data_IF_745634612581
#
_entry.id   IF_745634612581
#
_cell.length_a   1.000
_cell.length_b   1.000
_cell.length_c   1.000
_cell.angle_alpha   90.00
_cell.angle_beta   90.00
_cell.angle_gamma   90.00
#
_symmetry.space_group_name_H-M   'P 1'
#
loop_
_entity.id
_entity.type
_entity.pdbx_description
1 polymer ?
#
# COMPACT_ATOMS: atom_id res chain seq x y z
N UNK A 1 87.47 91.80 -67.09
CA UNK A 1 86.14 91.59 -65.86
C UNK A 1 84.81 92.25 -66.39
N UNK A 2 84.10 91.37 -66.28
CA UNK A 2 82.60 91.69 -66.64
C UNK A 2 82.00 91.91 -68.09
N UNK A 3 81.61 90.27 -68.70
CA UNK A 3 80.84 90.22 -69.67
C UNK A 3 79.35 90.20 -69.24
N UNK A 4 78.53 91.35 -69.53
CA UNK A 4 77.04 91.05 -69.61
C UNK A 4 77.08 89.89 -71.24
N UNK A 5 75.94 88.88 -70.61
CA UNK A 5 75.28 88.83 -72.40
C UNK A 5 73.87 89.48 -71.92
N UNK A 6 73.48 89.96 -72.95
CA UNK A 6 71.92 90.70 -73.48
C UNK A 6 71.54 89.72 -74.48
N UNK A 7 70.86 88.99 -73.74
CA UNK A 7 69.79 88.16 -74.22
C UNK A 7 68.31 88.50 -74.67
N UNK A 8 68.38 89.33 -75.50
CA UNK A 8 66.66 89.91 -76.27
C UNK A 8 65.96 88.71 -76.39
N UNK A 9 64.87 88.38 -75.48
CA UNK A 9 63.92 87.45 -75.57
C UNK A 9 62.94 88.16 -76.67
N UNK A 10 62.26 87.40 -77.82
CA UNK A 10 61.37 87.66 -78.12
C UNK A 10 59.84 87.84 -77.82
N UNK A 11 59.69 89.21 -77.73
CA UNK A 11 58.28 89.32 -76.93
C UNK A 11 57.01 88.51 -77.66
N UNK A 12 57.04 88.00 -78.82
CA UNK A 12 55.68 86.19 -79.00
C UNK A 12 56.12 85.58 -78.01
N UNK A 13 56.98 85.16 -77.66
CA UNK A 13 57.88 83.94 -77.24
C UNK A 13 57.27 83.98 -76.20
N UNK A 14 57.71 85.20 -75.20
CA UNK A 14 56.49 85.66 -74.16
C UNK A 14 55.29 85.14 -73.80
N UNK A 15 54.61 85.41 -74.55
CA UNK A 15 53.17 85.52 -74.71
C UNK A 15 52.69 84.42 -74.95
N UNK A 16 53.11 83.38 -75.66
CA UNK A 16 53.00 82.18 -75.98
C UNK A 16 53.12 81.16 -74.31
N UNK A 17 54.15 81.58 -74.14
CA UNK A 17 54.97 80.85 -72.47
C UNK A 17 53.33 81.73 -71.44
N UNK A 18 53.19 82.71 -71.65
CA UNK A 18 52.29 83.23 -70.56
C UNK A 18 50.57 82.37 -70.64
N UNK A 19 50.40 82.01 -72.35
CA UNK A 19 49.30 81.28 -72.14
C UNK A 19 49.10 79.82 -72.13
N UNK A 20 50.22 79.31 -71.89
CA UNK A 20 50.62 78.03 -72.00
C UNK A 20 50.81 77.81 -70.66
N UNK A 21 51.29 79.00 -69.18
CA UNK A 21 50.88 79.05 -67.56
C UNK A 21 49.89 78.48 -67.84
N UNK A 22 48.76 80.10 -67.90
CA UNK A 22 47.50 80.36 -68.31
C UNK A 22 46.43 78.66 -68.20
N UNK A 23 47.16 78.16 -69.39
CA UNK A 23 46.41 76.89 -69.67
C UNK A 23 46.47 76.06 -68.61
N UNK A 24 48.18 75.76 -68.73
CA UNK A 24 48.80 74.55 -66.96
C UNK A 24 47.81 74.99 -65.68
N UNK A 25 47.63 76.25 -65.24
CA UNK A 25 46.52 76.76 -64.42
C UNK A 25 45.62 76.46 -64.11
N UNK A 26 44.65 76.51 -65.37
CA UNK A 26 43.26 76.61 -65.36
C UNK A 26 43.09 74.84 -65.74
N UNK A 27 43.96 74.48 -65.80
CA UNK A 27 44.01 72.56 -66.09
C UNK A 27 43.93 71.66 -64.72
N UNK A 28 45.34 72.35 -63.93
CA UNK A 28 45.63 71.88 -62.70
C UNK A 28 44.37 72.37 -61.71
N UNK A 29 43.39 73.36 -61.73
CA UNK A 29 42.60 74.02 -60.83
C UNK A 29 41.42 73.10 -61.02
N UNK A 30 41.38 72.93 -62.35
CA UNK A 30 40.09 71.89 -62.90
C UNK A 30 40.56 70.16 -62.54
N UNK A 31 41.21 70.10 -62.70
CA UNK A 31 41.38 68.66 -61.85
C UNK A 31 41.68 68.75 -60.19
N UNK A 32 42.16 69.66 -60.19
CA UNK A 32 42.05 69.90 -58.45
C UNK A 32 40.68 69.69 -57.92
N UNK A 33 39.86 70.52 -58.68
CA UNK A 33 38.30 70.76 -58.58
C UNK A 33 37.40 68.95 -58.37
N UNK A 34 37.99 68.52 -59.43
CA UNK A 34 37.61 67.03 -59.73
C UNK A 34 37.91 66.22 -58.58
N UNK A 35 39.42 66.59 -58.29
CA UNK A 35 39.67 65.22 -57.18
C UNK A 35 38.76 65.45 -55.69
N UNK A 36 38.70 67.10 -55.50
CA UNK A 36 37.99 67.44 -54.49
C UNK A 36 36.13 67.26 -54.35
N UNK A 37 36.07 66.87 -55.49
CA UNK A 37 34.28 66.46 -55.87
C UNK A 37 34.32 64.87 -55.33
N UNK A 38 35.67 64.34 -56.23
CA UNK A 38 35.75 62.64 -56.18
C UNK A 38 35.92 62.69 -54.51
N UNK A 39 36.72 63.43 -53.97
CA UNK A 39 36.69 63.21 -52.46
C UNK A 39 35.55 63.23 -51.70
N UNK A 40 34.60 64.44 -52.10
CA UNK A 40 33.42 64.79 -50.93
C UNK A 40 32.52 63.59 -51.33
N UNK A 41 32.35 63.00 -52.89
CA UNK A 41 31.69 61.66 -53.21
C UNK A 41 32.10 60.28 -52.05
N UNK A 42 33.05 60.09 -52.23
CA UNK A 42 33.54 59.51 -51.80
C UNK A 42 33.54 59.16 -49.92
N UNK A 43 33.43 60.43 -49.65
CA UNK A 43 33.39 60.32 -47.77
C UNK A 43 31.74 60.18 -48.02
N UNK A 44 31.23 60.67 -48.69
CA UNK A 44 29.29 60.79 -48.90
C UNK A 44 28.83 59.33 -48.61
N UNK A 45 29.80 58.66 -49.83
CA UNK A 45 29.22 57.19 -50.01
C UNK A 45 29.69 56.09 -48.91
N UNK A 46 31.05 56.86 -48.27
CA UNK A 46 31.42 55.78 -47.04
C UNK A 46 30.28 56.00 -45.48
N UNK A 47 29.80 57.34 -45.41
CA UNK A 47 29.24 57.76 -44.17
C UNK A 47 27.87 56.97 -44.40
N UNK A 48 27.47 56.71 -45.80
CA UNK A 48 26.11 56.27 -46.35
C UNK A 48 25.74 54.65 -45.83
N UNK A 49 27.03 53.52 -46.19
CA UNK A 49 27.21 52.45 -45.72
C UNK A 49 27.87 52.43 -44.35
N UNK A 50 28.32 53.10 -43.38
CA UNK A 50 28.60 53.31 -41.86
C UNK A 50 27.16 53.00 -41.51
N UNK A 51 26.35 54.13 -41.61
CA UNK A 51 24.72 54.10 -41.28
C UNK A 51 24.17 52.98 -41.70
N UNK A 52 24.45 52.68 -43.04
CA UNK A 52 23.12 51.28 -43.21
C UNK A 52 23.77 49.91 -42.30
N UNK A 53 24.87 50.12 -42.14
CA UNK A 53 26.02 48.93 -41.15
C UNK A 53 24.98 48.59 -40.01
N UNK A 54 25.43 49.92 -39.16
CA UNK A 54 24.64 50.71 -37.66
C UNK A 54 23.02 50.31 -38.17
N UNK A 55 22.30 50.60 -38.95
CA UNK A 55 21.15 50.35 -38.97
C UNK A 55 20.67 48.36 -38.88
N UNK A 56 21.69 47.99 -40.03
CA UNK A 56 21.54 46.40 -39.75
C UNK A 56 22.12 45.53 -38.26
N UNK A 57 22.88 46.29 -37.72
CA UNK A 57 23.50 45.96 -36.59
C UNK A 57 22.32 45.96 -35.27
N UNK A 58 21.49 47.23 -35.37
CA UNK A 58 20.34 47.59 -34.14
C UNK A 58 19.30 46.63 -34.78
N UNK A 59 19.10 45.97 -35.46
CA UNK A 59 17.67 45.43 -35.98
C UNK A 59 18.14 44.04 -35.77
N UNK A 60 19.32 43.63 -36.07
CA UNK A 60 19.82 42.13 -35.40
C UNK A 60 19.76 41.57 -34.24
N UNK A 61 20.29 42.58 -33.09
CA UNK A 61 20.24 43.13 -31.59
C UNK A 61 18.76 42.98 -31.17
N UNK A 62 17.89 43.75 -32.05
CA UNK A 62 16.58 43.88 -31.25
C UNK A 62 15.76 42.58 -31.63
N UNK A 63 16.12 42.07 -32.76
CA UNK A 63 15.03 40.48 -32.93
C UNK A 63 15.83 39.37 -32.11
N UNK A 64 17.04 39.54 -31.56
CA UNK A 64 17.98 38.67 -30.65
C UNK A 64 16.96 38.69 -30.04
N UNK A 65 16.88 39.97 -28.95
CA UNK A 65 16.49 40.47 -27.63
C UNK A 65 14.96 39.74 -27.50
N UNK A 66 14.37 40.04 -28.99
CA UNK A 66 12.72 39.38 -29.19
C UNK A 66 12.52 38.25 -28.81
N UNK A 67 13.50 37.28 -29.98
CA UNK A 67 13.50 35.92 -29.62
C UNK A 67 13.81 35.48 -28.47
N UNK A 68 15.12 35.77 -27.58
CA UNK A 68 15.09 35.24 -26.21
C UNK A 68 14.07 35.45 -25.67
N UNK A 69 13.37 36.92 -25.39
CA UNK A 69 12.05 36.71 -24.43
C UNK A 69 11.20 36.39 -25.07
N UNK A 70 10.57 35.72 -26.18
CA UNK A 70 9.41 34.69 -26.57
C UNK A 70 10.37 33.24 -26.33
N UNK A 71 11.61 33.06 -26.00
CA UNK A 71 11.93 31.44 -25.97
C UNK A 71 11.99 31.56 -23.93
N UNK A 72 12.00 32.81 -23.43
CA UNK A 72 11.69 32.57 -22.05
C UNK A 72 10.37 32.51 -21.56
N UNK A 73 9.49 33.29 -22.29
CA UNK A 73 8.35 33.47 -21.75
C UNK A 73 7.55 31.69 -22.36
N UNK A 74 8.26 30.97 -23.43
CA UNK A 74 7.49 29.85 -23.36
C UNK A 74 7.87 28.89 -22.34
N UNK A 75 9.22 28.81 -21.85
CA UNK A 75 9.76 28.16 -21.14
C UNK A 75 8.95 27.96 -19.91
N UNK A 76 8.49 29.67 -19.34
CA UNK A 76 7.84 29.68 -18.36
C UNK A 76 6.28 28.93 -18.19
N UNK A 77 6.16 29.64 -19.38
CA UNK A 77 4.56 29.03 -19.49
C UNK A 77 4.55 27.23 -19.42
N UNK A 78 5.49 26.49 -20.17
CA UNK A 78 5.75 24.66 -19.86
C UNK A 78 6.13 24.44 -18.54
N UNK A 79 6.90 25.40 -17.48
CA UNK A 79 7.09 25.49 -16.25
C UNK A 79 5.77 25.34 -15.78
N UNK A 80 4.99 26.27 -15.75
CA UNK A 80 3.68 26.44 -14.92
C UNK A 80 2.69 24.99 -15.26
N UNK A 81 2.78 24.94 -16.56
CA UNK A 81 1.65 23.74 -17.12
C UNK A 81 2.09 22.11 -16.64
N UNK A 82 4.03 22.18 -16.77
CA UNK A 82 4.49 21.10 -16.00
C UNK A 82 3.66 21.10 -13.89
N UNK A 83 4.14 22.39 -13.56
CA UNK A 83 3.60 22.42 -12.06
C UNK A 83 2.20 21.84 -11.71
N UNK A 84 1.26 22.99 -12.67
CA UNK A 84 -0.19 22.39 -12.74
C UNK A 84 -0.22 20.95 -12.90
N UNK A 85 0.11 20.18 -13.77
CA UNK A 85 -0.11 19.32 -13.95
C UNK A 85 0.38 18.03 -13.19
N UNK A 86 1.29 18.53 -12.59
CA UNK A 86 1.85 17.44 -11.39
C UNK A 86 0.97 17.38 -10.16
N UNK A 87 0.41 18.75 -9.51
CA UNK A 87 -0.24 19.45 -8.95
C UNK A 87 -1.69 18.53 -8.50
N UNK A 88 -2.07 18.34 -9.88
CA UNK A 88 -3.21 17.42 -10.19
C UNK A 88 -3.24 16.30 -10.16
N UNK A 89 -1.92 15.62 -10.57
CA UNK A 89 -1.63 14.26 -10.65
C UNK A 89 -1.41 13.41 -9.12
N UNK A 90 -0.76 14.86 -8.37
CA UNK A 90 -0.61 14.39 -6.31
C UNK A 90 -1.79 14.93 -5.90
N UNK A 91 -2.95 15.43 -6.29
CA UNK A 91 -4.23 15.91 -5.37
C UNK A 91 -4.65 14.23 -6.13
N UNK A 92 -5.27 14.04 -7.43
CA UNK A 92 -5.73 12.52 -8.12
C UNK A 92 -5.43 11.42 -7.23
N UNK A 93 -4.27 10.86 -6.64
CA UNK A 93 -3.30 10.39 -6.07
C UNK A 93 -3.68 9.63 -4.87
N UNK A 94 -3.60 11.28 -3.94
CA UNK A 94 -3.93 11.81 -2.77
C UNK A 94 -5.35 11.21 -2.54
N UNK A 95 -6.49 11.75 -3.36
CA UNK A 95 -7.81 11.52 -3.12
C UNK A 95 -8.04 9.67 -3.42
N UNK A 96 -7.91 9.01 -4.08
CA UNK A 96 -7.79 7.49 -4.52
C UNK A 96 -6.91 6.66 -3.52
N UNK A 97 -6.37 7.01 -2.54
CA UNK A 97 -5.46 5.79 -1.84
C UNK A 97 -6.49 5.99 -0.09
N UNK A 98 -6.78 7.05 0.15
CA UNK A 98 -7.41 7.16 1.35
C UNK A 98 -9.38 6.40 0.96
N UNK A 99 -9.59 6.28 -0.13
CA UNK A 99 -11.10 5.96 -0.52
C UNK A 99 -10.88 4.29 -0.22
N UNK A 100 -10.01 3.53 -0.48
CA UNK A 100 -9.82 2.21 -0.86
C UNK A 100 -9.15 1.70 0.94
N UNK A 101 -8.69 2.15 1.64
CA UNK A 101 -8.18 2.21 3.32
C UNK A 101 -9.97 1.90 3.76
N UNK A 102 -10.38 2.72 3.23
CA UNK A 102 -11.52 3.12 4.31
C UNK A 102 -12.93 2.01 3.61
N UNK A 103 -12.95 1.63 2.94
CA UNK A 103 -13.21 0.43 2.35
C UNK A 103 -13.04 -1.34 2.94
N UNK A 104 -11.58 -1.10 2.21
CA UNK A 104 -11.11 -2.54 2.96
C UNK A 104 -11.32 -3.15 4.58
N UNK A 105 -11.02 -1.96 5.30
CA UNK A 105 -10.91 -1.49 7.01
C UNK A 105 -12.77 -2.09 7.25
N UNK A 106 -13.87 -1.22 6.60
CA UNK A 106 -14.86 -1.72 6.74
C UNK A 106 -15.25 -3.35 6.42
N UNK A 107 -14.81 -3.49 5.19
CA UNK A 107 -14.89 -4.89 4.83
C UNK A 107 -14.41 -6.12 5.97
N UNK A 108 -13.08 -5.55 6.46
CA UNK A 108 -12.45 -6.66 7.62
C UNK A 108 -13.08 -6.39 8.97
N UNK A 109 -13.71 -5.28 9.41
CA UNK A 109 -14.77 -5.17 10.45
C UNK A 109 -16.04 -6.03 10.29
N UNK A 110 -16.84 -5.88 9.14
CA UNK A 110 -17.85 -6.94 8.80
C UNK A 110 -17.40 -8.25 8.93
N UNK A 111 -16.26 -8.85 8.31
CA UNK A 111 -16.06 -9.98 8.19
C UNK A 111 -15.72 -10.54 10.23
N UNK A 112 -14.42 -9.80 10.82
CA UNK A 112 -14.67 -10.32 12.17
C UNK A 112 -15.66 -9.98 12.94
N UNK A 113 -17.30 -8.82 12.42
CA UNK A 113 -18.07 -9.12 13.62
C UNK A 113 -19.13 -10.44 13.14
N UNK A 114 -19.27 -10.86 11.50
CA UNK A 114 -19.48 -12.42 11.15
C UNK A 114 -18.86 -13.31 12.05
N UNK A 115 -17.95 -13.34 11.74
CA UNK A 115 -17.05 -14.75 12.74
C UNK A 115 -17.29 -14.60 14.23
N UNK A 116 -17.25 -13.29 15.09
CA UNK A 116 -17.85 -13.33 16.59
C UNK A 116 -19.08 -13.61 16.29
N UNK A 117 -20.52 -13.53 15.57
CA UNK A 117 -21.56 -13.70 15.75
C UNK A 117 -21.78 -15.03 15.35
N UNK A 118 -21.01 -15.77 14.30
CA UNK A 118 -20.41 -17.42 14.16
C UNK A 118 -20.33 -18.17 15.48
N UNK A 119 -19.27 -17.95 16.27
CA UNK A 119 -18.96 -18.68 17.49
C UNK A 119 -19.36 -18.48 18.30
N UNK A 120 -20.48 -17.12 18.44
CA UNK A 120 -21.70 -17.43 19.66
C UNK A 120 -22.63 -17.89 19.65
N UNK A 121 -22.95 -18.10 18.42
CA UNK A 121 -24.26 -19.21 17.55
C UNK A 121 -24.02 -20.00 18.00
N UNK A 122 -22.93 -20.79 18.05
CA UNK A 122 -22.55 -22.29 17.87
C UNK A 122 -23.65 -23.29 18.72
N UNK A 123 -24.33 -24.28 18.65
CA UNK A 123 -24.88 -24.64 19.65
C UNK A 123 -24.95 -26.32 19.23
N UNK A 124 -24.29 -27.33 20.51
CA UNK A 124 -24.69 -28.61 20.18
C UNK A 124 -25.66 -29.40 21.07
N UNK A 125 -26.32 -30.21 20.40
CA UNK A 125 -27.35 -31.24 20.70
C UNK A 125 -27.00 -32.19 20.81
N UNK A 126 -27.55 -32.72 21.63
CA UNK A 126 -27.07 -34.04 22.26
C UNK A 126 -28.39 -34.94 21.85
N UNK A 127 -28.34 -36.44 21.64
CA UNK A 127 -29.47 -37.03 21.15
C UNK A 127 -28.75 -38.56 21.55
N UNK A 128 -29.94 -39.72 21.46
CA UNK A 128 -28.98 -41.08 21.35
C UNK A 128 -28.18 -41.63 19.98
N UNK A 129 -27.29 -41.93 20.28
CA UNK A 129 -25.94 -42.34 19.19
C UNK A 129 -26.42 -43.74 18.87
N UNK A 130 -26.13 -43.83 17.52
CA UNK A 130 -26.33 -45.12 16.49
C UNK A 130 -24.84 -45.97 15.94
N UNK A 131 -23.86 -45.24 16.24
CA UNK A 131 -22.91 -45.93 15.15
C UNK A 131 -22.44 -46.66 15.43
N UNK A 132 -21.82 -47.80 14.33
CA UNK A 132 -21.30 -49.16 14.23
C UNK A 132 -20.04 -49.51 14.46
N UNK A 133 -19.06 -48.20 14.65
CA UNK A 133 -18.04 -48.61 15.66
C UNK A 133 -16.98 -46.61 16.11
N UNK A 134 -16.43 -46.91 17.25
CA UNK A 134 -15.78 -45.62 17.41
C UNK A 134 -14.42 -46.06 17.39
N UNK A 135 -13.85 -45.55 16.32
CA UNK A 135 -12.09 -45.55 16.30
C UNK A 135 -11.33 -44.64 17.53
N UNK A 136 -12.26 -43.76 17.44
CA UNK A 136 -11.06 -42.45 17.83
C UNK A 136 -11.53 -42.61 19.54
N UNK A 137 -10.23 -42.06 20.14
CA UNK A 137 -10.12 -42.02 21.97
C UNK A 137 -9.71 -41.22 22.14
N UNK A 138 -10.45 -40.38 23.28
CA UNK A 138 -9.31 -39.13 23.70
C UNK A 138 -9.70 -38.88 25.51
N UNK A 139 -9.05 -39.00 25.97
CA UNK A 139 -8.26 -39.51 27.49
C UNK A 139 -8.80 -38.13 28.25
N UNK A 140 -9.27 -38.05 29.22
CA UNK A 140 -9.15 -37.02 30.19
C UNK A 140 -9.66 -37.59 31.69
N UNK A 141 -8.84 -36.89 32.77
CA UNK A 141 -9.19 -36.84 34.20
C UNK A 141 -10.05 -35.80 34.71
N UNK A 142 -11.29 -36.64 35.42
CA UNK A 142 -12.29 -35.52 35.81
C UNK A 142 -12.37 -35.91 37.38
N UNK A 143 -12.63 -35.01 37.86
CA UNK A 143 -12.96 -34.66 39.36
C UNK A 143 -14.62 -34.43 39.42
N UNK A 144 -15.18 -35.12 39.98
CA UNK A 144 -16.90 -35.02 40.69
C UNK A 144 -16.90 -34.99 41.88
N UNK A 145 -17.29 -33.18 42.14
CA UNK A 145 -17.99 -33.32 43.35
C UNK A 145 -18.61 -34.51 44.16
N UNK A 146 -18.59 -34.68 45.35
CA UNK A 146 -19.12 -35.83 46.14
C UNK A 146 -20.62 -35.37 46.35
N UNK A 147 -21.56 -35.65 45.98
CA UNK A 147 -22.78 -35.90 46.63
C UNK A 147 -23.55 -34.59 45.98
N UNK A 148 -22.92 -34.60 44.55
CA UNK A 148 -23.45 -33.56 43.55
C UNK A 148 -23.77 -33.33 42.12
N UNK A 149 -24.52 -33.23 41.94
CA UNK A 149 -25.14 -33.41 40.38
C UNK A 149 -23.87 -33.13 39.59
N UNK A 150 -23.50 -33.90 38.53
CA UNK A 150 -22.51 -33.92 37.12
C UNK A 150 -23.81 -34.06 36.45
N UNK A 151 -23.99 -32.97 35.26
CA UNK A 151 -24.24 -33.38 33.97
C UNK A 151 -23.79 -33.76 33.21
N UNK A 152 -23.41 -35.09 32.29
CA UNK A 152 -22.26 -35.19 30.69
C UNK A 152 -22.95 -35.44 29.82
N UNK A 153 -23.35 -34.98 28.80
CA UNK A 153 -23.75 -35.31 27.73
C UNK A 153 -25.45 -36.21 27.82
N UNK A 154 -26.22 -34.90 28.72
CA UNK A 154 -27.80 -35.54 28.62
C UNK A 154 -28.05 -36.37 30.08
N UNK A 155 -27.04 -36.64 30.45
CA UNK A 155 -27.45 -37.73 31.69
C UNK A 155 -26.68 -37.07 32.92
N UNK A 156 -27.58 -36.85 34.03
CA UNK A 156 -26.93 -36.87 35.26
C UNK A 156 -26.32 -37.16 35.97
N UNK A 157 -25.19 -37.16 36.49
CA UNK A 157 -24.09 -38.10 37.53
C UNK A 157 -23.49 -37.78 38.74
N UNK A 158 -24.01 -38.75 39.96
CA UNK A 158 -23.73 -38.01 41.07
C UNK A 158 -22.87 -39.26 41.59
N UNK A 159 -21.69 -38.91 41.80
CA UNK A 159 -20.39 -39.51 43.02
C UNK A 159 -21.02 -39.60 44.28
N UNK A 160 -21.24 -40.77 44.97
CA UNK A 160 -21.90 -40.70 46.63
C UNK A 160 -21.03 -41.63 47.26
N UNK A 161 -20.61 -41.22 48.63
CA UNK A 161 -20.00 -41.91 49.51
C UNK A 161 -20.76 -42.32 50.40
N UNK A 162 -20.93 -44.33 50.71
CA UNK A 162 -21.48 -44.32 51.74
C UNK A 162 -20.83 -45.06 52.56
N UNK A 163 -19.91 -44.42 53.70
CA UNK A 163 -19.22 -45.50 54.33
C UNK A 163 -17.93 -45.54 54.15
N UNK A 164 -17.42 -46.74 53.51
CA UNK A 164 -16.59 -46.87 53.29
C UNK A 164 -16.30 -47.27 51.34
N UNK A 165 -17.67 -47.29 51.11
CA UNK A 165 -17.94 -47.79 49.60
C UNK A 165 -18.30 -46.55 48.88
N UNK A 166 -18.03 -46.57 47.54
CA UNK A 166 -18.44 -45.13 46.61
C UNK A 166 -19.67 -45.69 45.74
N UNK A 167 -20.72 -45.32 45.18
CA UNK A 167 -22.00 -45.55 44.63
C UNK A 167 -21.69 -44.48 43.38
N UNK A 168 -22.24 -44.79 42.49
CA UNK A 168 -22.42 -43.82 41.17
C UNK A 168 -23.89 -43.87 40.57
N UNK A 169 -24.65 -42.64 40.82
CA UNK A 169 -25.99 -42.96 40.21
C UNK A 169 -26.02 -42.03 39.16
N UNK A 170 -26.25 -42.85 38.00
CA UNK A 170 -26.87 -42.42 36.45
C UNK A 170 -27.86 -42.28 36.42
N UNK A 171 -28.85 -41.24 36.38
CA UNK A 171 -29.98 -40.51 35.50
C UNK A 171 -30.67 -41.86 36.65
N UNK A 172 -30.82 -41.84 38.29
CA UNK A 172 -31.03 -42.09 39.45
C UNK A 172 -30.92 -44.09 39.28
N UNK A 173 -30.48 -44.59 38.53
CA UNK A 173 -30.02 -46.09 38.72
C UNK A 173 -28.63 -45.94 39.57
N UNK A 174 -28.33 -46.27 40.93
CA UNK A 174 -27.08 -46.47 41.36
C UNK A 174 -26.52 -47.97 41.35
N UNK A 175 -25.54 -47.61 40.94
CA UNK A 175 -24.27 -48.91 40.84
C UNK A 175 -23.55 -48.71 41.96
N UNK A 176 -22.66 -49.50 42.43
CA UNK A 176 -21.20 -49.65 43.55
C UNK A 176 -20.25 -49.59 42.57
N UNK A 177 -19.65 -48.06 42.86
CA UNK A 177 -17.81 -48.03 42.25
C UNK A 177 -17.03 -48.98 42.57
N UNK A 178 -16.42 -49.51 41.83
CA UNK A 178 -14.62 -50.49 41.90
C UNK A 178 -14.04 -49.46 41.12
N UNK A 179 -12.82 -49.46 41.81
CA UNK A 179 -11.81 -48.80 41.44
C UNK A 179 -11.15 -49.58 40.00
N UNK A 180 -11.05 -48.78 38.88
CA UNK A 180 -10.44 -49.68 37.72
C UNK A 180 -11.39 -50.04 37.27
N UNK A 181 -12.68 -50.23 37.15
CA UNK A 181 -14.15 -50.71 36.97
C UNK A 181 -14.75 -49.78 35.87
N UNK A 182 -14.78 -49.64 34.04
CA UNK A 182 -14.90 -48.86 33.47
C UNK A 182 -16.50 -49.01 33.29
N UNK A 183 -17.63 -48.15 33.43
CA UNK A 183 -18.97 -47.64 33.76
C UNK A 183 -19.16 -47.07 32.40
N UNK A 184 -19.87 -47.70 31.45
CA UNK A 184 -20.61 -46.62 29.93
C UNK A 184 -21.60 -45.59 30.68
N UNK A 185 -21.92 -44.89 30.04
CA UNK A 185 -22.72 -44.00 30.48
C UNK A 185 -23.80 -44.31 29.06
N UNK A 186 -23.61 -44.37 28.09
CA UNK A 186 -24.56 -44.45 27.10
C UNK A 186 -23.62 -44.28 25.67
N UNK A 187 -24.38 -44.36 24.45
CA UNK A 187 -24.03 -43.71 23.78
C UNK A 187 -24.77 -42.66 23.19
N UNK A 188 -24.27 -41.52 22.54
CA UNK A 188 -25.08 -40.17 22.43
C UNK A 188 -24.28 -40.06 20.48
N UNK A 189 -25.19 -39.09 20.31
CA UNK A 189 -24.90 -38.56 18.62
C UNK A 189 -24.97 -36.94 19.24
N UNK A 190 -23.73 -36.07 19.40
CA UNK A 190 -23.61 -34.72 19.11
C UNK A 190 -24.04 -33.59 18.11
N UNK A 191 -24.77 -33.21 17.33
CA UNK A 191 -25.25 -32.54 16.30
C UNK A 191 -24.83 -30.92 16.39
N UNK A 192 -23.21 -30.66 15.91
CA UNK A 192 -22.50 -29.24 16.16
C UNK A 192 -23.53 -28.46 15.25
N UNK A 193 -24.12 -27.06 15.29
CA UNK A 193 -24.81 -26.19 14.59
C UNK A 193 -24.66 -24.86 14.69
N UNK A 194 -24.78 -24.17 13.45
CA UNK A 194 -24.78 -22.48 13.45
C UNK A 194 -25.55 -22.01 13.33
N UNK A 195 -25.45 -20.76 12.99
CA UNK A 195 -26.71 -19.94 12.99
C UNK A 195 -28.08 -20.19 13.58
N UNK A 196 -27.83 -20.13 15.13
CA UNK A 196 -28.37 -20.46 16.37
C UNK A 196 -29.51 -21.76 16.21
N UNK A 197 -28.33 -22.60 15.70
CA UNK A 197 -29.14 -24.19 15.40
C UNK A 197 -29.51 -24.47 14.24
N UNK A 198 -29.81 -23.27 13.26
CA UNK A 198 -30.54 -24.05 12.12
C UNK A 198 -29.51 -24.67 11.28
N UNK A 199 -27.93 -24.53 10.95
CA UNK A 199 -27.18 -25.32 10.03
C UNK A 199 -26.46 -25.78 10.71
N UNK A 200 -26.70 -27.06 10.50
CA UNK A 200 -25.51 -28.55 10.72
C UNK A 200 -24.25 -28.56 10.31
N UNK A 201 -23.46 -28.29 11.26
CA UNK A 201 -22.25 -28.59 10.63
C UNK A 201 -21.59 -29.76 10.52
N UNK A 202 -21.78 -30.10 11.85
CA UNK A 202 -21.18 -32.27 12.30
C UNK A 202 -22.11 -32.75 12.72
N UNK A 203 -22.41 -33.70 12.52
CA UNK A 203 -22.77 -34.93 13.80
C UNK A 203 -21.79 -35.67 14.25
N UNK A 204 -21.46 -36.19 15.39
CA UNK A 204 -20.17 -36.73 15.51
C UNK A 204 -21.04 -38.05 17.06
N UNK A 205 -21.08 -39.19 16.45
CA UNK A 205 -21.53 -40.62 17.52
C UNK A 205 -20.32 -40.58 18.30
N UNK A 206 -20.50 -40.77 19.47
CA UNK A 206 -19.69 -41.12 21.14
C UNK A 206 -20.37 -42.03 21.72
N UNK A 207 -19.55 -42.21 22.77
CA UNK A 207 -20.04 -42.86 24.32
C UNK A 207 -19.10 -42.49 25.12
N UNK A 208 -19.02 -42.57 26.39
CA UNK A 208 -18.40 -42.19 27.54
C UNK A 208 -18.75 -43.30 28.26
N UNK A 209 -16.81 -43.26 28.51
CA UNK A 209 -17.04 -44.26 29.44
C UNK A 209 -16.06 -43.52 30.96
N UNK A 210 -16.65 -43.95 31.72
CA UNK A 210 -15.85 -43.67 33.24
C UNK A 210 -15.51 -44.40 34.18
N UNK A 211 -13.81 -44.73 34.79
CA UNK A 211 -13.40 -45.81 35.65
C UNK A 211 -12.82 -45.14 36.48
N UNK A 212 -13.48 -45.06 37.80
CA UNK A 212 -13.44 -44.45 39.08
C UNK A 212 -11.59 -45.12 39.28
N UNK A 213 -10.91 -43.92 39.94
CA UNK A 213 -9.38 -43.99 40.19
C UNK A 213 -9.37 -44.03 41.55
N UNK A 214 -10.33 -43.48 42.24
CA UNK A 214 -10.04 -42.95 43.72
C UNK A 214 -11.08 -41.63 44.22
N UNK A 215 -10.74 -41.31 45.61
CA UNK A 215 -11.15 -40.19 45.93
C UNK A 215 -9.86 -39.02 46.34
N UNK A 216 -9.99 -37.83 45.85
CA UNK A 216 -8.90 -36.63 46.45
C UNK A 216 -9.26 -36.57 47.99
N UNK A 217 -8.14 -35.81 48.26
CA UNK A 217 -7.94 -35.36 49.44
C UNK A 217 -9.23 -33.80 49.71
N UNK A 218 -9.53 -33.34 48.67
CA UNK A 218 -10.53 -32.73 48.88
C UNK A 218 -12.02 -32.89 48.02
N UNK A 219 -12.79 -34.09 48.74
CA UNK A 219 -14.09 -34.50 48.56
C UNK A 219 -14.06 -34.79 47.19
N UNK A 220 -13.76 -34.48 46.40
CA UNK A 220 -13.92 -35.24 45.00
C UNK A 220 -13.49 -37.00 44.29
N UNK A 221 -14.56 -37.29 43.62
CA UNK A 221 -14.42 -38.75 43.02
C UNK A 221 -13.54 -38.20 41.79
N UNK A 222 -12.36 -38.99 41.61
CA UNK A 222 -10.99 -38.72 40.23
C UNK A 222 -11.61 -40.04 39.34
N UNK A 223 -11.87 -39.44 38.06
CA UNK A 223 -12.25 -40.58 37.27
C UNK A 223 -11.47 -40.65 36.31
N UNK A 224 -10.62 -41.22 34.97
CA UNK A 224 -10.22 -41.39 33.74
C UNK A 224 -11.72 -41.61 32.89
N UNK A 225 -11.74 -40.40 32.51
CA UNK A 225 -13.10 -40.72 31.59
C UNK A 225 -12.34 -40.71 29.71
N UNK A 226 -12.73 -42.00 29.42
CA UNK A 226 -12.91 -41.98 27.81
C UNK A 226 -13.58 -41.56 27.03
N UNK A 227 -13.43 -40.68 26.06
CA UNK A 227 -14.56 -40.37 24.82
C UNK A 227 -14.45 -41.08 23.63
N UNK A 228 -14.96 -42.47 23.17
CA UNK A 228 -14.95 -43.12 21.99
C UNK A 228 -15.70 -42.47 21.10
N UNK A 229 -14.96 -42.42 19.83
CA UNK A 229 -16.06 -41.72 18.65
C UNK A 229 -15.78 -42.10 17.34
N UNK A 230 -16.74 -41.73 16.73
CA UNK A 230 -16.96 -42.37 15.40
C UNK A 230 -16.16 -41.33 14.06
N UNK A 231 -15.69 -40.23 14.45
CA UNK A 231 -14.92 -39.20 14.06
C UNK A 231 -13.63 -38.61 14.99
N UNK A 232 -13.36 -37.87 14.59
CA UNK A 232 -12.14 -37.42 15.25
C UNK A 232 -12.81 -35.67 15.89
N UNK A 233 -12.70 -35.75 17.29
CA UNK A 233 -13.12 -34.47 18.14
C UNK A 233 -12.40 -33.16 18.03
N UNK A 234 -12.41 -32.64 17.42
CA UNK A 234 -11.79 -31.24 17.62
C UNK A 234 -12.28 -31.32 19.16
N UNK A 235 -10.89 -30.32 19.77
CA UNK A 235 -10.94 -30.28 21.33
C UNK A 235 -11.82 -29.13 21.37
N UNK A 236 -12.22 -28.22 20.82
CA UNK A 236 -12.92 -27.15 21.40
C UNK A 236 -14.71 -27.59 21.88
N UNK A 237 -15.10 -28.86 20.30
CA UNK A 237 -15.98 -29.37 20.57
C UNK A 237 -16.35 -30.04 22.40
N UNK A 238 -15.06 -30.73 22.52
CA UNK A 238 -15.03 -31.58 23.89
C UNK A 238 -15.68 -30.59 25.10
N UNK A 239 -15.41 -29.19 24.79
CA UNK A 239 -15.15 -28.03 26.11
C UNK A 239 -16.97 -28.13 26.08
N UNK A 240 -17.51 -28.19 24.96
CA UNK A 240 -19.25 -28.59 24.91
C UNK A 240 -19.87 -29.82 25.44
N UNK A 241 -19.24 -31.12 25.35
CA UNK A 241 -19.62 -32.10 25.99
C UNK A 241 -19.50 -32.33 27.55
N UNK A 242 -18.37 -31.46 27.97
CA UNK A 242 -18.25 -31.78 29.61
C UNK A 242 -18.50 -30.38 29.86
N UNK A 243 -19.14 -30.39 31.05
CA UNK A 243 -19.83 -29.26 32.37
C UNK A 243 -19.12 -28.71 32.61
N UNK A 244 -19.33 -27.23 32.83
CA UNK A 244 -18.27 -26.45 33.48
C UNK A 244 -18.31 -26.58 35.25
N UNK A 245 -18.86 -27.48 35.43
CA UNK A 245 -18.62 -27.89 36.88
C UNK A 245 -17.67 -28.93 37.19
N UNK A 246 -17.03 -29.33 35.65
CA UNK A 246 -16.01 -30.42 36.04
C UNK A 246 -15.00 -30.11 35.76
N UNK A 247 -14.06 -30.12 36.53
CA UNK A 247 -12.78 -29.84 36.17
C UNK A 247 -12.06 -30.84 35.08
N UNK A 248 -11.85 -30.64 33.97
CA UNK A 248 -11.44 -32.00 32.91
C UNK A 248 -10.00 -31.42 32.61
N UNK A 249 -9.32 -32.26 32.44
CA UNK A 249 -7.41 -32.08 32.56
C UNK A 249 -7.06 -33.29 30.98
N UNK A 250 -6.55 -32.81 30.24
CA UNK A 250 -6.40 -34.11 28.40
C UNK A 250 -5.02 -34.78 29.62
N UNK A 251 -5.74 -36.27 29.37
CA UNK A 251 -4.03 -37.22 29.35
C UNK A 251 -3.99 -37.16 28.23
N UNK A 252 -2.07 -37.47 28.35
CA UNK A 252 -1.65 -37.73 26.82
C UNK A 252 -1.97 -39.40 26.89
N UNK A 253 -2.48 -39.99 25.64
CA UNK A 253 -3.05 -40.73 25.05
C UNK A 253 -1.80 -42.03 24.99
#
# INVERSE_FOLDING_TARGET
MSQDPNTGADPKKVEELQKEVERLNREKAEAQAQAEAEAHAAAAAADEKAATEMRMKQELESQKIAADAKMQSELEAQRLAAKESELKRKEKQATSKSRKRKVIGGIILLIILVLIVLAASASVQVQPGSATSYPYITTYGVWFPIGQPVDISGHTLIALADGNEMMFSADGSVTKLVRGQPITIGEQSAKLTTLFGKVPLMTINYKVILEYQGNTPENQAYFKMLIQSDKSIPEFVVKFLLPKNVIAQPMAS
#
